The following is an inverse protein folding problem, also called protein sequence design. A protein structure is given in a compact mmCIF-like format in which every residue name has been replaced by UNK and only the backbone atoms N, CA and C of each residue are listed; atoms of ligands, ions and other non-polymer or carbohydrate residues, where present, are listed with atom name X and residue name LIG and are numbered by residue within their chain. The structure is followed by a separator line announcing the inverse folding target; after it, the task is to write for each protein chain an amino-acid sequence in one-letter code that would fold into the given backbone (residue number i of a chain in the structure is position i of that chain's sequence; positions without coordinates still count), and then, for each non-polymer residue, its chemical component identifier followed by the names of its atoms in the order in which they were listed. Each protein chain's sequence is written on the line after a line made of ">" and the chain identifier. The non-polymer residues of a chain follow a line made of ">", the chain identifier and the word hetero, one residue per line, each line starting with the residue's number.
data_IF_549801874802
#
_entry.id   IF_549801874802
#
_cell.length_a   1.000
_cell.length_b   1.000
_cell.length_c   1.000
_cell.angle_alpha   90.00
_cell.angle_beta   90.00
_cell.angle_gamma   90.00
#
_symmetry.space_group_name_H-M   'P 1'
#
loop_
_entity.id
_entity.type
_entity.pdbx_description
1 polymer ?
#
# COMPACT_ATOMS: atom_id res chain seq x y z
N UNK A 1 7.60 -17.77 -7.94
CA UNK A 1 7.46 -18.30 -6.57
C UNK A 1 8.68 -19.48 -6.61
N UNK A 2 8.80 -19.98 -4.92
CA UNK A 2 10.20 -20.45 -4.75
C UNK A 2 8.99 -21.48 -4.08
N UNK A 3 9.95 -23.19 -4.47
CA UNK A 3 9.59 -24.32 -3.93
C UNK A 3 11.03 -25.32 -3.26
N UNK A 4 10.58 -25.77 -2.37
CA UNK A 4 11.36 -26.55 -1.59
C UNK A 4 10.76 -27.80 -1.31
N UNK A 5 11.97 -29.09 -1.82
CA UNK A 5 11.43 -30.07 -1.55
C UNK A 5 12.19 -30.82 -0.65
N UNK A 6 11.66 -31.58 0.57
CA UNK A 6 12.37 -32.14 1.61
C UNK A 6 12.00 -33.77 1.32
N UNK A 7 13.20 -34.02 1.67
CA UNK A 7 13.34 -35.95 1.42
C UNK A 7 12.31 -36.56 2.57
N UNK A 8 12.38 -37.87 2.51
CA UNK A 8 11.10 -37.98 3.47
C UNK A 8 11.93 -38.74 4.22
N UNK A 9 11.08 -38.26 5.33
CA UNK A 9 12.27 -38.62 7.21
C UNK A 9 11.72 -39.95 7.49
N UNK A 10 12.27 -40.86 8.20
CA UNK A 10 12.61 -41.77 8.53
C UNK A 10 11.34 -42.03 10.06
N UNK A 11 11.18 -41.02 10.39
CA UNK A 11 10.42 -40.86 11.95
C UNK A 11 9.10 -39.87 11.16
N UNK A 12 8.30 -39.75 12.19
CA UNK A 12 7.50 -38.94 12.32
C UNK A 12 7.13 -37.51 12.57
N UNK A 13 7.38 -36.36 11.70
CA UNK A 13 7.83 -34.97 12.03
C UNK A 13 6.44 -34.73 12.46
N UNK A 14 6.50 -33.56 13.63
CA UNK A 14 5.68 -33.16 14.26
C UNK A 14 5.28 -31.79 13.77
N UNK A 15 6.00 -30.88 13.87
CA UNK A 15 6.57 -29.46 12.98
C UNK A 15 6.95 -29.37 11.90
N UNK A 16 6.90 -28.47 11.22
CA UNK A 16 7.96 -27.20 10.36
C UNK A 16 8.04 -25.94 10.89
N UNK A 17 9.33 -25.42 10.66
CA UNK A 17 9.70 -23.81 11.04
C UNK A 17 10.40 -23.45 10.24
N UNK A 18 10.10 -22.17 9.69
CA UNK A 18 10.43 -21.42 8.73
C UNK A 18 11.29 -20.33 8.81
N UNK A 19 12.30 -20.06 8.88
CA UNK A 19 12.95 -18.92 9.17
C UNK A 19 13.25 -17.96 8.10
N UNK A 20 13.23 -16.52 8.05
CA UNK A 20 13.29 -15.92 7.16
C UNK A 20 14.44 -14.76 7.44
N UNK A 21 15.40 -15.01 6.64
CA UNK A 21 16.34 -13.14 7.24
C UNK A 21 16.23 -12.21 6.42
N UNK A 22 15.37 -11.27 7.32
CA UNK A 22 15.47 -10.10 6.51
C UNK A 22 16.07 -9.02 6.20
N UNK A 23 17.04 -9.32 7.43
CA UNK A 23 18.14 -8.25 7.20
C UNK A 23 18.90 -7.99 6.59
N UNK A 24 18.95 -8.53 5.77
CA UNK A 24 19.89 -8.74 4.36
C UNK A 24 19.58 -8.07 3.27
N UNK A 25 18.53 -7.57 3.19
CA UNK A 25 17.62 -6.84 2.22
C UNK A 25 17.24 -5.45 2.73
N UNK A 26 17.87 -4.59 1.91
CA UNK A 26 17.43 -2.88 2.30
C UNK A 26 16.51 -2.06 1.94
N UNK A 27 15.22 -3.10 1.50
CA UNK A 27 13.94 -2.69 1.28
C UNK A 27 12.83 -3.62 1.84
N UNK A 28 11.88 -3.13 1.80
CA UNK A 28 10.08 -3.85 2.51
C UNK A 28 10.35 -5.22 1.51
N UNK A 29 9.77 -6.35 1.78
CA UNK A 29 9.55 -7.54 0.94
C UNK A 29 8.75 -8.13 1.47
N UNK A 30 7.90 -8.34 1.25
CA UNK A 30 5.86 -9.37 1.62
C UNK A 30 6.27 -10.68 1.40
N UNK A 31 5.81 -11.36 2.25
CA UNK A 31 5.33 -12.83 1.52
C UNK A 31 3.76 -12.77 1.89
N UNK A 32 3.24 -12.48 0.62
CA UNK A 32 1.83 -12.31 0.61
C UNK A 32 0.79 -14.41 0.83
N UNK A 33 1.96 -15.53 1.33
CA UNK A 33 1.62 -16.83 1.57
C UNK A 33 2.32 -18.30 1.04
N UNK A 34 2.05 -18.64 2.61
CA UNK A 34 3.15 -20.14 2.13
C UNK A 34 1.87 -21.49 2.24
N UNK A 35 1.89 -22.18 1.28
CA UNK A 35 1.38 -23.63 0.96
C UNK A 35 2.64 -24.72 1.31
N UNK A 36 1.52 -25.81 1.76
CA UNK A 36 2.17 -27.23 2.24
C UNK A 36 1.75 -28.35 1.87
N UNK A 37 1.89 -29.01 0.55
CA UNK A 37 1.65 -30.19 0.56
C UNK A 37 2.77 -31.27 0.85
N UNK A 38 2.28 -32.94 0.48
CA UNK A 38 2.61 -33.88 0.51
C UNK A 38 2.91 -34.51 -0.83
N UNK A 39 2.57 -33.51 -2.07
CA UNK A 39 2.66 -33.61 -3.53
C UNK A 39 4.35 -33.56 -3.66
N UNK A 40 4.59 -34.28 -4.73
CA UNK A 40 6.25 -34.09 -5.43
C UNK A 40 5.79 -32.94 -6.70
N UNK A 41 4.70 -32.83 -6.63
CA UNK A 41 4.42 -32.16 -8.65
C UNK A 41 4.33 -30.53 -7.86
N UNK A 42 5.27 -29.88 -8.86
CA UNK A 42 5.11 -28.51 -8.28
C UNK A 42 3.74 -27.31 -8.80
N UNK A 43 3.40 -27.34 -7.40
CA UNK A 43 1.94 -25.95 -7.73
C UNK A 43 2.28 -25.27 -8.20
N UNK A 44 1.32 -24.94 -9.48
CA UNK A 44 1.73 -23.35 -9.98
C UNK A 44 0.53 -23.06 -9.76
N UNK A 45 0.75 -21.97 -9.05
CA UNK A 45 -0.74 -20.89 -8.52
C UNK A 45 -0.84 -20.36 -9.91
N UNK A 46 -2.01 -20.13 -10.79
CA UNK A 46 -2.26 -19.43 -11.70
C UNK A 46 -3.08 -17.94 -10.56
N UNK A 47 -2.17 -16.80 -10.70
CA UNK A 47 -3.32 -15.97 -9.98
C UNK A 47 -4.14 -15.45 -11.35
N UNK A 48 -5.37 -15.27 -10.87
CA UNK A 48 -6.31 -15.22 -12.44
C UNK A 48 -6.63 -13.53 -11.72
N UNK A 49 -5.66 -12.49 -12.56
CA UNK A 49 -5.18 -11.20 -12.83
C UNK A 49 -7.11 -11.04 -13.31
N UNK A 50 -7.98 -10.01 -12.71
CA UNK A 50 -9.15 -9.48 -13.10
C UNK A 50 -8.68 -8.41 -14.52
N UNK A 51 -8.97 -9.00 -16.01
CA UNK A 51 -8.46 -8.34 -16.62
C UNK A 51 -8.69 -6.76 -16.74
N UNK A 52 -9.54 -5.80 -16.18
CA UNK A 52 -9.77 -5.23 -15.71
C UNK A 52 -8.68 -4.17 -14.98
N UNK A 53 -6.88 -5.24 -14.29
CA UNK A 53 -6.18 -4.88 -13.74
C UNK A 53 -4.57 -4.40 -14.37
N UNK A 54 -5.02 -5.77 -15.76
CA UNK A 54 -3.74 -5.87 -16.14
C UNK A 54 -3.26 -5.28 -17.62
N UNK A 55 -3.76 -4.64 -17.81
CA UNK A 55 -3.26 -4.03 -19.42
C UNK A 55 -3.55 -2.21 -19.86
N UNK A 56 -3.04 -1.58 -19.40
CA UNK A 56 -2.93 -0.07 -19.98
C UNK A 56 -2.78 1.00 -18.44
N UNK A 57 -2.67 0.56 -17.32
CA UNK A 57 -2.57 1.55 -16.33
C UNK A 57 -1.44 2.30 -16.06
N UNK A 58 -1.12 3.11 -17.22
CA UNK A 58 -0.48 4.43 -16.98
C UNK A 58 -0.51 4.63 -15.59
N UNK A 59 0.33 4.10 -14.72
CA UNK A 59 0.63 5.07 -13.46
C UNK A 59 1.64 6.34 -13.90
N UNK A 60 0.86 7.17 -13.16
CA UNK A 60 1.65 8.49 -13.28
C UNK A 60 2.01 8.91 -12.20
N UNK A 61 3.45 9.35 -11.38
CA UNK A 61 3.07 10.35 -10.39
C UNK A 61 2.57 11.58 -10.80
N UNK A 62 2.01 11.85 -9.55
CA UNK A 62 1.20 13.00 -8.81
C UNK A 62 2.12 14.66 -9.06
N UNK A 63 2.03 15.44 -9.66
CA UNK A 63 2.80 16.45 -9.37
C UNK A 63 3.05 17.22 -7.52
N UNK A 64 4.03 17.88 -7.72
CA UNK A 64 4.15 18.52 -6.27
C UNK A 64 3.29 19.35 -5.36
N UNK A 65 1.93 19.73 -6.14
CA UNK A 65 0.55 19.92 -5.77
C UNK A 65 -0.11 19.00 -4.85
N UNK A 66 0.35 17.84 -4.85
CA UNK A 66 -0.31 16.92 -4.12
C UNK A 66 0.99 16.25 -3.30
N UNK A 67 1.91 15.80 -4.12
CA UNK A 67 3.01 14.90 -3.06
C UNK A 67 3.80 15.98 -3.00
N UNK A 68 4.78 15.35 -1.59
CA UNK A 68 5.25 15.92 -0.81
C UNK A 68 6.86 15.27 -0.07
N UNK A 69 7.62 16.12 0.31
CA UNK A 69 8.84 15.26 0.75
C UNK A 69 9.09 14.49 1.70
N UNK A 70 7.64 14.55 2.49
CA UNK A 70 7.60 13.09 3.60
C UNK A 70 6.23 12.11 3.19
N UNK A 71 6.38 11.27 3.88
CA UNK A 71 5.48 10.33 3.36
C UNK A 71 3.71 10.50 3.47
N UNK A 72 3.59 10.41 1.84
CA UNK A 72 1.88 10.31 1.77
C UNK A 72 1.42 9.06 1.57
N UNK A 73 0.29 8.81 2.28
CA UNK A 73 0.08 7.40 2.47
C UNK A 73 -1.65 7.29 2.60
N UNK A 74 -2.22 6.68 1.99
CA UNK A 74 -3.65 5.70 1.84
C UNK A 74 -4.31 6.42 0.94
N UNK A 75 -3.91 7.07 -0.11
CA UNK A 75 -5.18 7.80 -1.35
C UNK A 75 -6.22 7.29 -1.26
N UNK A 76 -7.14 7.81 -1.05
CA UNK A 76 -8.53 7.93 -1.48
C UNK A 76 -9.42 9.17 -2.70
N UNK A 77 -9.46 8.27 -3.74
CA UNK A 77 -10.44 9.10 -4.32
C UNK A 77 -11.83 9.42 -4.08
N UNK A 78 -12.57 10.46 -3.89
CA UNK A 78 -13.96 10.77 -3.82
C UNK A 78 -15.02 9.66 -4.76
N UNK A 79 -16.03 9.56 -4.53
CA UNK A 79 -16.94 8.50 -5.37
C UNK A 79 -17.17 9.78 -7.10
N UNK A 80 -17.05 11.30 -6.99
CA UNK A 80 -17.32 11.83 -8.04
C UNK A 80 -15.83 12.25 -8.64
N UNK A 81 -15.00 11.41 -8.16
CA UNK A 81 -13.00 11.72 -8.74
C UNK A 81 -12.66 13.48 -8.64
N UNK A 82 -13.63 13.97 -8.19
CA UNK A 82 -13.22 15.48 -7.65
C UNK A 82 -11.99 15.82 -6.54
N UNK A 83 -12.27 14.97 -5.56
CA UNK A 83 -11.27 14.87 -4.40
C UNK A 83 -10.15 13.88 -3.71
N UNK A 84 -9.10 14.27 -4.01
CA UNK A 84 -8.55 12.65 -3.40
C UNK A 84 -7.83 13.42 -1.95
N UNK A 85 -8.42 12.35 -1.15
CA UNK A 85 -7.56 12.56 0.30
C UNK A 85 -7.07 11.43 0.38
N UNK A 86 -6.02 11.74 1.56
CA UNK A 86 -4.72 10.97 1.96
C UNK A 86 -4.21 11.46 3.08
N UNK A 87 -3.38 10.80 3.74
CA UNK A 87 -2.77 10.93 5.33
C UNK A 87 -1.46 11.24 4.78
N UNK A 88 -1.16 12.47 5.74
CA UNK A 88 0.51 12.56 5.74
C UNK A 88 1.42 12.76 7.40
N UNK A 89 2.11 12.25 7.08
CA UNK A 89 3.19 12.02 8.44
C UNK A 89 4.28 13.18 8.54
N UNK A 90 4.37 13.42 9.69
CA UNK A 90 5.49 14.90 10.16
C UNK A 90 5.63 15.63 9.14
N UNK A 91 4.75 16.47 8.49
CA UNK A 91 4.53 17.70 7.97
C UNK A 91 4.29 18.48 8.84
N UNK A 92 5.37 19.79 8.05
CA UNK A 92 5.21 20.83 9.55
C UNK A 92 3.66 21.60 9.50
N UNK A 93 2.88 21.87 8.58
CA UNK A 93 1.51 21.58 8.69
C UNK A 93 0.62 21.19 9.25
N UNK A 94 0.96 20.02 9.71
CA UNK A 94 0.20 19.19 10.48
C UNK A 94 -0.52 19.66 12.34
N UNK A 95 -1.30 18.89 13.10
CA UNK A 95 -1.67 19.89 13.91
C UNK A 95 -0.33 19.53 15.17
N UNK A 96 -0.01 18.54 14.90
CA UNK A 96 1.21 18.26 15.85
C UNK A 96 2.24 18.49 14.89
N UNK A 97 2.33 18.96 14.12
CA UNK A 97 3.70 19.54 13.54
C UNK A 97 4.65 17.88 13.02
N UNK A 98 6.33 18.77 12.72
CA UNK A 98 6.65 17.48 12.45
C UNK A 98 6.70 16.33 13.39
N UNK A 99 6.40 16.15 14.41
CA UNK A 99 6.19 14.77 15.60
C UNK A 99 4.94 14.56 15.14
N UNK A 100 3.67 14.90 14.40
CA UNK A 100 2.49 14.73 14.30
C UNK A 100 2.82 12.82 13.28
N UNK A 101 2.20 11.75 13.84
CA UNK A 101 2.06 10.65 13.10
C UNK A 101 1.69 10.90 11.75
N UNK A 102 0.68 11.44 11.92
CA UNK A 102 -0.65 11.41 10.66
C UNK A 102 -1.84 12.49 10.36
N UNK A 103 -1.86 13.04 9.51
CA UNK A 103 -2.69 14.00 9.64
C UNK A 103 -3.96 14.16 8.10
N UNK A 104 -5.28 14.34 8.16
CA UNK A 104 -5.77 14.21 6.80
C UNK A 104 -5.82 15.43 6.24
N UNK A 105 -5.26 15.10 4.80
CA UNK A 105 -5.06 16.12 3.80
C UNK A 105 -5.73 15.50 2.68
N UNK A 106 -5.99 16.72 1.80
CA UNK A 106 -6.82 16.50 0.26
C UNK A 106 -6.14 17.72 -0.33
N UNK A 107 -6.70 17.30 -1.88
CA UNK A 107 -6.15 18.07 -3.21
C UNK A 107 -7.70 17.62 -3.72
N UNK A 108 -8.15 19.13 -4.49
CA UNK A 108 -9.43 18.96 -5.62
C UNK A 108 -8.91 19.00 -6.87
N UNK A 109 -9.40 18.05 -7.75
CA UNK A 109 -8.91 18.32 -9.42
C UNK A 109 -9.95 19.18 -9.98
N UNK A 110 -9.28 20.27 -10.50
CA UNK A 110 -9.14 21.31 -11.26
C UNK A 110 -10.33 21.09 -12.72
N UNK A 111 -10.91 21.96 -13.65
CA UNK A 111 -11.13 21.17 -14.67
C UNK A 111 -10.22 21.71 -15.95
N UNK A 112 -9.18 21.94 -15.42
CA UNK A 112 -7.66 21.91 -16.29
C UNK A 112 -7.57 20.01 -16.09
N UNK A 113 -7.95 19.41 -15.23
CA UNK A 113 -7.17 17.70 -14.91
C UNK A 113 -5.88 17.93 -13.61
N UNK A 114 -5.71 19.34 -13.58
CA UNK A 114 -4.79 18.85 -12.37
C UNK A 114 -5.35 19.63 -11.15
N UNK A 115 -4.36 18.62 -10.11
CA UNK A 115 -5.03 18.70 -8.68
C UNK A 115 -4.10 20.34 -8.40
N UNK A 116 -5.06 20.66 -7.44
CA UNK A 116 -4.75 21.58 -6.81
C UNK A 116 -3.71 21.61 -5.50
N UNK A 117 -3.15 22.78 -4.68
CA UNK A 117 -2.28 22.77 -3.93
C UNK A 117 -2.62 21.97 -2.43
N UNK A 118 -2.47 20.60 -1.95
CA UNK A 118 -2.77 19.73 -1.04
C UNK A 118 -3.01 21.10 0.35
N UNK A 119 -4.03 20.57 1.17
CA UNK A 119 -4.13 21.10 2.10
C UNK A 119 -5.25 20.34 3.36
N UNK A 120 -4.23 20.38 4.86
CA UNK A 120 -4.98 19.72 5.73
C UNK A 120 -6.30 20.03 5.98
N UNK A 121 -7.28 18.89 6.46
CA UNK A 121 -8.26 18.59 6.46
C UNK A 121 -8.76 19.26 7.63
N UNK A 122 -7.85 19.28 8.53
CA UNK A 122 -8.04 20.21 10.22
C UNK A 122 -8.29 21.45 10.72
N UNK A 123 -7.80 21.90 9.82
CA UNK A 123 -7.72 23.45 10.00
C UNK A 123 -9.06 24.28 9.08
N UNK A 124 -9.31 23.46 7.61
CA UNK A 124 -10.54 24.36 6.73
C UNK A 124 -11.52 23.50 6.47
N UNK A 125 -12.12 22.56 7.21
CA UNK A 125 -12.86 21.98 7.30
C UNK A 125 -13.82 22.65 8.01
N UNK A 126 -15.03 22.64 7.68
CA UNK A 126 -16.96 22.57 8.22
C UNK A 126 -17.39 21.69 7.68
N UNK A 127 -17.14 20.58 7.22
CA UNK A 127 -17.71 19.17 7.00
C UNK A 127 -16.95 18.08 8.02
N UNK A 128 -17.84 17.36 8.47
CA UNK A 128 -17.38 15.98 9.39
C UNK A 128 -17.39 15.12 8.28
N UNK A 129 -15.98 14.56 7.83
CA UNK A 129 -15.77 13.21 7.10
C UNK A 129 -16.10 12.04 8.42
N UNK A 130 -17.22 11.10 7.94
CA UNK A 130 -17.93 10.19 8.85
C UNK A 130 -16.78 8.57 7.71
N UNK A 131 -16.00 8.45 8.34
CA UNK A 131 -15.70 6.77 7.91
C UNK A 131 -16.76 6.08 8.43
N UNK A 132 -17.29 5.47 7.77
CA UNK A 132 -18.12 4.51 8.39
C UNK A 132 -17.91 3.35 8.70
#
# INVERSE_FOLDING_TARGET
>A
MMNVFVEKTEYKVGAIKLEFDGGVLTDYFSIDGVAISDSHFQIIANVDIPQLISEGILTERLDENVNSSVNDLNPLLSPDGKTLYFSRSNHPNNAGGVNDKEDIWYSEMGSDGKWSLAKIWARNSTTNIRIL
#
